data_IF_253560491165
#
_entry.id   IF_253560491165
#
_cell.length_a   1.000
_cell.length_b   1.000
_cell.length_c   1.000
_cell.angle_alpha   90.00
_cell.angle_beta   90.00
_cell.angle_gamma   90.00
#
_symmetry.space_group_name_H-M   'P 1'
#
loop_
_entity.id
_entity.type
_entity.pdbx_description
1 polymer ?
#
# COMPACT_ATOMS: atom_id res chain seq x y z
N UNK A 1 -4.79 -18.09 -6.01
CA UNK A 1 -2.93 -17.63 -5.55
C UNK A 1 -3.41 -16.25 -5.27
N UNK A 2 -3.12 -15.61 -4.43
CA UNK A 2 -3.16 -14.30 -4.37
C UNK A 2 -2.37 -13.53 -4.34
N UNK A 3 -2.49 -12.27 -4.94
CA UNK A 3 -1.21 -10.96 -5.22
C UNK A 3 -1.49 -10.51 -3.90
N UNK A 4 0.22 -10.71 -3.27
CA UNK A 4 0.34 -9.55 -2.07
C UNK A 4 0.86 -8.29 -2.45
N UNK A 5 1.12 -8.23 -3.56
CA UNK A 5 1.32 -6.75 -4.21
C UNK A 5 1.38 -5.91 -5.32
N UNK A 6 0.29 -5.64 -5.36
CA UNK A 6 0.53 -4.78 -6.81
C UNK A 6 -0.48 -3.00 -6.95
N UNK A 7 -0.22 -2.53 -8.07
CA UNK A 7 -0.07 -1.33 -8.49
C UNK A 7 -1.34 -0.73 -9.26
N UNK A 8 -2.86 -1.68 -9.13
CA UNK A 8 -4.02 -1.21 -10.02
C UNK A 8 -4.13 0.13 -9.80
N UNK A 9 -4.52 0.70 -8.43
CA UNK A 9 -4.59 2.32 -8.37
C UNK A 9 -3.95 3.39 -9.45
N UNK A 10 -3.01 2.74 -10.33
CA UNK A 10 -2.21 3.81 -11.20
C UNK A 10 -2.67 4.04 -12.56
N UNK A 11 -3.18 5.17 -13.24
CA UNK A 11 -3.55 5.69 -14.14
C UNK A 11 -3.12 4.68 -15.31
N UNK A 12 -2.13 4.13 -15.30
CA UNK A 12 -1.47 3.45 -16.96
C UNK A 12 -2.56 2.17 -16.74
N UNK A 13 -3.67 2.22 -15.84
CA UNK A 13 -4.59 0.27 -15.83
C UNK A 13 -6.02 1.51 -16.34
N UNK A 14 -6.30 2.80 -16.68
CA UNK A 14 -7.62 3.32 -16.37
C UNK A 14 -8.47 3.01 -17.52
N UNK A 15 -7.85 2.52 -18.79
CA UNK A 15 -8.32 2.11 -20.12
C UNK A 15 -8.90 0.85 -20.04
N UNK A 16 -7.86 -0.32 -19.25
CA UNK A 16 -8.00 -1.14 -19.53
C UNK A 16 -8.17 -2.26 -18.23
N UNK A 17 -8.19 -1.89 -16.80
CA UNK A 17 -8.38 -2.31 -16.01
C UNK A 17 -9.14 -3.33 -15.40
N UNK A 18 -10.43 -3.38 -15.67
CA UNK A 18 -11.44 -4.45 -15.87
C UNK A 18 -11.07 -5.31 -16.70
N UNK A 19 -10.11 -5.41 -18.12
CA UNK A 19 -9.60 -6.70 -18.49
C UNK A 19 -8.53 -7.55 -18.27
N UNK A 20 -7.63 -6.47 -17.29
CA UNK A 20 -6.54 -6.69 -17.00
C UNK A 20 -7.05 -8.08 -15.30
N UNK A 21 -8.69 -7.30 -14.46
CA UNK A 21 -8.98 -8.39 -13.16
C UNK A 21 -9.80 -9.49 -13.78
N UNK A 22 -10.31 -9.26 -15.16
CA UNK A 22 -10.68 -10.71 -15.76
C UNK A 22 -9.54 -11.81 -16.29
N UNK A 23 -8.36 -11.24 -16.68
CA UNK A 23 -7.02 -12.12 -16.86
C UNK A 23 -6.47 -12.82 -15.85
N UNK A 24 -6.42 -11.79 -14.85
CA UNK A 24 -6.05 -12.52 -13.45
C UNK A 24 -7.09 -13.34 -12.84
N UNK A 25 -8.13 -13.00 -12.72
CA UNK A 25 -9.26 -14.34 -12.32
C UNK A 25 -9.06 -15.49 -13.48
N UNK A 26 -8.81 -15.26 -14.37
CA UNK A 26 -8.81 -16.53 -15.61
C UNK A 26 -7.20 -17.54 -14.95
N UNK A 27 -6.69 -16.34 -14.66
CA UNK A 27 -4.62 -17.12 -14.49
C UNK A 27 -5.39 -17.91 -12.80
N UNK A 28 -5.93 -17.70 -12.21
CA UNK A 28 -6.37 -18.39 -10.91
C UNK A 28 -5.55 -17.14 -9.92
N UNK A 29 -5.70 -15.79 -9.97
CA UNK A 29 -5.54 -15.14 -9.11
C UNK A 29 -7.45 -15.20 -8.08
N UNK A 30 -7.19 -15.02 -7.16
CA UNK A 30 -8.32 -14.85 -6.45
C UNK A 30 -8.84 -13.67 -5.46
N UNK A 31 -7.92 -12.80 -5.58
CA UNK A 31 -7.69 -11.42 -5.24
C UNK A 31 -6.21 -11.19 -5.18
N UNK A 32 -6.43 -9.60 -4.56
CA UNK A 32 -5.25 -8.65 -4.79
C UNK A 32 -5.03 -7.93 -3.43
N UNK A 33 -3.78 -7.56 -2.70
CA UNK A 33 -3.63 -6.81 -2.12
C UNK A 33 -3.18 -5.34 -2.99
N UNK A 34 -3.61 -4.25 -3.32
CA UNK A 34 -3.78 -2.97 -4.11
C UNK A 34 -2.98 -1.83 -3.27
N UNK A 35 -2.19 -1.55 -3.59
CA UNK A 35 -1.20 -0.13 -3.05
C UNK A 35 -1.81 0.80 -3.56
N UNK A 36 -1.34 1.54 -2.72
CA UNK A 36 -1.37 3.74 -3.38
C UNK A 36 0.47 3.74 -2.87
N UNK A 37 0.65 4.82 -3.53
CA UNK A 37 1.91 5.56 -3.56
C UNK A 37 1.90 7.28 -2.98
N UNK A 38 0.58 7.23 -3.46
CA UNK A 38 0.79 8.86 -3.08
C UNK A 38 -0.86 8.94 -2.65
N UNK A 39 -1.34 10.30 -1.30
CA UNK A 39 -2.83 10.45 -1.51
C UNK A 39 -3.84 10.77 -2.40
N UNK A 40 -3.90 11.14 -3.80
CA UNK A 40 -4.54 11.10 -4.54
C UNK A 40 -5.30 10.11 -5.09
N UNK A 41 -4.22 8.92 -5.03
CA UNK A 41 -4.79 7.31 -5.59
C UNK A 41 -5.74 6.58 -4.40
N UNK A 42 -5.50 7.29 -2.94
CA UNK A 42 -6.63 6.62 -1.82
C UNK A 42 -8.17 6.83 -2.03
N UNK A 43 -8.94 7.52 -2.97
CA UNK A 43 -9.63 7.89 -3.53
C UNK A 43 -10.26 6.45 -4.39
N UNK A 44 -9.77 6.58 -5.08
CA UNK A 44 -9.92 5.35 -6.86
C UNK A 44 -9.22 4.13 -6.17
N UNK A 45 -8.48 3.72 -4.75
CA UNK A 45 -8.46 2.47 -4.53
C UNK A 45 -9.76 2.29 -3.32
N UNK A 46 -10.72 3.08 -2.75
CA UNK A 46 -11.90 3.08 -1.99
C UNK A 46 -12.83 2.45 -3.18
N UNK A 47 -13.02 2.96 -4.13
CA UNK A 47 -13.56 3.19 -5.38
C UNK A 47 -13.91 1.97 -5.90
N UNK A 48 -12.43 1.15 -6.02
CA UNK A 48 -11.86 0.09 -6.86
C UNK A 48 -12.44 -1.41 -5.65
N UNK A 49 -12.40 -0.89 -4.19
CA UNK A 49 -12.15 -1.99 -3.29
C UNK A 49 -13.71 -2.15 -3.29
N UNK A 50 -14.88 -1.23 -3.37
CA UNK A 50 -16.49 -1.14 -3.36
C UNK A 50 -16.88 -1.28 -4.71
N UNK A 51 -15.97 -1.45 -5.82
CA UNK A 51 -16.29 -2.10 -7.45
C UNK A 51 -16.26 -3.44 -7.16
N UNK A 52 -15.11 -4.00 -6.41
CA UNK A 52 -14.49 -5.67 -7.08
C UNK A 52 -14.83 -6.05 -5.45
N UNK A 53 -15.13 -6.11 -4.33
CA UNK A 53 -15.19 -6.66 -3.14
C UNK A 53 -14.82 -8.20 -2.45
N UNK A 54 -14.56 -8.72 -3.40
CA UNK A 54 -14.30 -10.43 -3.29
C UNK A 54 -12.99 -10.74 -4.50
N UNK A 55 -12.11 -9.25 -4.38
CA UNK A 55 -11.13 -9.44 -5.26
C UNK A 55 -10.25 -8.38 -5.06
N UNK A 56 -10.44 -6.96 -4.61
CA UNK A 56 -9.33 -5.79 -4.22
C UNK A 56 -9.57 -5.41 -2.47
N UNK A 57 -8.08 -5.69 -2.08
CA UNK A 57 -8.20 -5.74 -0.83
C UNK A 57 -7.18 -4.23 -0.85
N UNK A 58 -7.72 -3.14 -0.39
CA UNK A 58 -6.98 -1.56 -0.84
C UNK A 58 -6.51 -1.18 0.80
N UNK A 59 -4.99 -0.79 -0.11
CA UNK A 59 -3.48 -0.63 0.77
C UNK A 59 -2.98 0.69 0.54
N UNK A 60 -3.55 1.65 1.74
CA UNK A 60 -3.47 3.19 1.12
C UNK A 60 -1.66 3.74 1.95
N UNK A 61 -0.46 3.57 1.52
CA UNK A 61 0.39 4.11 1.66
C UNK A 61 0.72 5.72 1.09
N UNK A 62 2.38 6.16 1.20
CA UNK A 62 2.74 7.32 0.65
C UNK A 62 4.19 6.90 0.90
N UNK A 63 4.81 6.53 -0.48
CA UNK A 63 5.56 6.20 -1.06
C UNK A 63 7.17 6.90 -0.57
N UNK A 64 8.06 6.16 -0.09
CA UNK A 64 9.48 7.01 0.16
C UNK A 64 9.87 8.00 -1.28
N UNK A 65 9.94 8.19 -2.44
CA UNK A 65 9.54 8.56 -3.71
C UNK A 65 8.55 8.81 -4.16
N UNK A 66 8.64 10.01 -4.73
CA UNK A 66 7.69 10.81 -5.24
C UNK A 66 7.82 11.23 -6.65
N UNK A 67 6.53 11.12 -7.68
CA UNK A 67 6.67 11.57 -9.24
C UNK A 67 6.03 12.60 -9.42
N UNK A 68 6.59 14.32 -9.82
CA UNK A 68 5.91 15.44 -10.12
C UNK A 68 6.41 15.31 -11.42
N UNK A 69 5.18 16.31 -12.54
CA UNK A 69 5.51 16.71 -13.62
C UNK A 69 6.23 18.30 -13.67
N UNK A 70 7.46 17.81 -13.91
CA UNK A 70 8.29 19.42 -14.49
C UNK A 70 8.15 19.27 -15.98
N UNK A 71 7.51 19.84 -16.56
CA UNK A 71 7.73 20.56 -18.20
C UNK A 71 7.09 19.12 -18.91
N UNK A 72 6.27 18.66 -18.57
CA UNK A 72 5.64 17.06 -19.79
C UNK A 72 6.82 16.25 -18.66
N UNK A 73 8.31 16.38 -18.02
CA UNK A 73 9.06 14.84 -17.66
C UNK A 73 8.23 14.61 -16.45
N UNK A 74 8.04 13.25 -15.90
CA UNK A 74 8.23 13.32 -14.46
C UNK A 74 9.51 12.72 -13.81
N UNK A 75 9.57 13.68 -12.96
CA UNK A 75 10.85 13.25 -12.40
C UNK A 75 10.77 12.93 -10.78
N UNK A 76 11.41 11.72 -10.58
CA UNK A 76 10.92 11.33 -9.21
C UNK A 76 11.98 12.10 -8.16
N UNK A 77 11.52 12.52 -7.16
CA UNK A 77 12.28 12.73 -5.72
C UNK A 77 11.92 11.97 -4.49
N UNK A 78 12.55 12.54 -3.34
CA UNK A 78 11.95 11.57 -2.24
C UNK A 78 10.95 12.83 -1.29
N UNK A 79 10.01 12.26 -0.93
CA UNK A 79 8.94 12.24 -0.11
C UNK A 79 9.59 13.41 0.93
N UNK A 80 8.71 14.32 1.34
CA UNK A 80 8.87 15.03 2.52
C UNK A 80 7.53 15.36 3.10
N UNK A 81 7.57 16.15 3.49
CA UNK A 81 6.24 16.18 4.91
C UNK A 81 5.08 16.65 4.31
N UNK A 82 4.07 17.54 2.82
CA UNK A 82 3.46 17.59 2.36
C UNK A 82 2.60 17.10 1.52
N UNK A 83 3.80 15.47 1.11
CA UNK A 83 3.11 14.59 0.23
C UNK A 83 2.09 13.52 1.52
N UNK A 84 2.40 14.16 2.86
CA UNK A 84 1.41 12.91 4.27
C UNK A 84 0.46 14.12 4.55
N UNK A 85 0.10 15.00 3.99
CA UNK A 85 -0.49 16.43 4.43
C UNK A 85 -2.00 16.11 4.27
N UNK A 86 -2.75 15.73 5.07
CA UNK A 86 -3.95 15.05 5.10
C UNK A 86 -4.34 13.44 5.29
N UNK A 87 -3.60 12.43 5.36
CA UNK A 87 -3.49 11.45 5.11
C UNK A 87 -4.41 11.07 6.64
N UNK A 88 -4.11 11.64 7.80
CA UNK A 88 -5.10 11.56 8.92
C UNK A 88 -6.27 11.28 8.77
N UNK A 89 -6.87 12.58 7.82
CA UNK A 89 -8.41 13.10 7.49
C UNK A 89 -9.23 11.62 6.92
N UNK A 90 -8.05 11.10 5.49
CA UNK A 90 -8.69 10.17 4.64
C UNK A 90 -9.02 8.88 5.42
N UNK A 91 -7.97 8.81 6.47
CA UNK A 91 -7.96 7.08 6.88
C UNK A 91 -9.02 7.78 7.74
N UNK A 92 -9.28 8.70 8.83
CA UNK A 92 -10.87 8.81 9.84
C UNK A 92 -11.58 8.88 9.22
N UNK A 93 -12.00 9.23 7.59
CA UNK A 93 -13.40 9.32 6.82
C UNK A 93 -13.13 7.56 6.55
N UNK A 94 -12.76 6.96 6.10
CA UNK A 94 -12.37 5.72 5.73
C UNK A 94 -11.86 4.48 6.06
N UNK A 95 -11.80 4.61 7.60
CA UNK A 95 -11.48 3.62 9.45
C UNK A 95 -12.28 2.34 9.15
N UNK A 96 -13.28 2.27 8.09
CA UNK A 96 -13.84 0.97 8.04
C UNK A 96 -13.76 0.23 6.74
N UNK A 97 -12.80 0.89 5.54
CA UNK A 97 -12.37 0.38 4.45
C UNK A 97 -11.28 0.78 4.09
N UNK A 98 -9.90 1.00 4.39
CA UNK A 98 -8.87 0.62 4.24
C UNK A 98 -8.53 -0.86 4.70
N UNK A 99 -7.07 -1.30 4.12
CA UNK A 99 -6.87 -2.66 4.49
C UNK A 99 -5.59 -3.50 4.65
N UNK A 100 -4.32 -2.95 3.88
CA UNK A 100 -3.26 -3.46 4.82
C UNK A 100 -2.14 -2.65 4.75
N UNK A 101 -1.15 -2.88 5.66
CA UNK A 101 -0.11 -1.42 5.92
C UNK A 101 1.65 -1.91 5.37
N UNK A 102 2.59 -0.93 5.22
CA UNK A 102 3.87 -0.69 4.80
C UNK A 102 4.39 -1.14 3.54
N UNK A 103 5.30 -0.89 3.07
CA UNK A 103 6.22 -1.67 1.94
C UNK A 103 7.18 -1.02 1.83
N UNK A 104 8.30 -1.44 2.31
CA UNK A 104 9.74 -2.00 1.07
C UNK A 104 10.02 -0.58 0.84
N UNK A 105 11.35 -0.92 0.28
CA UNK A 105 11.67 -0.03 -0.25
C UNK A 105 13.85 -0.53 -0.08
N UNK A 106 14.40 0.45 -1.18
CA UNK A 106 16.05 -0.64 -1.19
C UNK A 106 17.06 -0.14 -0.47
N UNK A 107 16.97 -0.39 0.73
CA UNK A 107 18.52 -0.32 1.68
C UNK A 107 18.19 -1.14 2.96
N UNK A 108 19.31 -2.32 2.42
CA UNK A 108 20.07 -2.48 4.29
C UNK A 108 19.21 -3.05 5.43
N UNK A 109 19.72 -3.88 6.04
CA UNK A 109 19.64 -4.59 6.78
C UNK A 109 19.20 -4.01 8.47
N UNK A 110 18.13 -4.00 8.86
CA UNK A 110 18.21 -4.03 10.57
C UNK A 110 16.77 -4.79 11.25
N UNK A 111 16.38 -5.51 11.93
CA UNK A 111 15.44 -6.15 13.07
C UNK A 111 14.60 -5.46 13.44
N UNK A 112 13.43 -5.92 12.95
CA UNK A 112 12.02 -6.17 13.76
C UNK A 112 11.20 -7.02 13.59
N UNK A 113 10.38 -7.86 14.79
CA UNK A 113 9.65 -9.19 14.69
C UNK A 113 8.87 -8.89 13.57
N UNK A 114 8.67 -9.84 12.86
CA UNK A 114 8.21 -9.74 11.45
C UNK A 114 6.89 -10.63 11.96
N UNK A 115 5.55 -9.75 11.87
CA UNK A 115 4.15 -10.65 11.45
C UNK A 115 4.32 -11.04 10.23
N UNK A 116 4.34 -12.42 10.20
CA UNK A 116 4.91 -13.17 9.35
C UNK A 116 3.87 -12.89 8.46
N UNK A 117 3.74 -12.87 6.99
CA UNK A 117 3.00 -13.20 5.70
C UNK A 117 1.91 -13.98 6.24
N UNK A 118 2.82 -15.03 6.89
CA UNK A 118 2.16 -16.37 6.66
C UNK A 118 1.06 -16.38 7.74
N UNK A 119 1.02 -15.01 8.76
CA UNK A 119 -0.18 -15.11 9.86
C UNK A 119 -1.59 -14.35 9.00
N UNK A 120 -0.40 -13.34 8.16
CA UNK A 120 -2.07 -12.59 7.55
C UNK A 120 -2.94 -13.30 6.89
N UNK A 121 -1.65 -13.96 6.01
CA UNK A 121 -2.38 -15.01 4.86
C UNK A 121 -2.96 -16.45 5.90
N UNK A 122 -3.01 -16.94 6.91
CA UNK A 122 -3.15 -17.81 7.48
C UNK A 122 -4.67 -17.21 7.88
N UNK A 123 -4.64 -16.11 8.77
CA UNK A 123 -5.91 -15.45 9.15
C UNK A 123 -7.25 -15.06 7.97
N UNK A 124 -6.38 -15.00 6.67
CA UNK A 124 -7.09 -15.29 5.52
C UNK A 124 -7.27 -16.53 4.44
N UNK A 125 -6.71 -17.80 5.46
CA UNK A 125 -6.53 -18.79 4.77
C UNK A 125 -7.03 -19.77 5.81
N UNK A 126 -7.02 -20.09 7.11
CA UNK A 126 -7.53 -21.02 8.10
C UNK A 126 -8.47 -20.42 9.01
N UNK A 127 -8.62 -19.07 9.15
CA UNK A 127 -10.68 -18.69 9.63
C UNK A 127 -11.34 -18.41 8.30
N UNK A 128 -10.83 -18.59 6.95
CA UNK A 128 -12.21 -18.80 5.81
C UNK A 128 -11.98 -20.06 5.78
N UNK A 129 -13.45 -20.89 5.84
CA UNK A 129 -13.97 -22.34 5.12
C UNK A 129 -13.56 -21.39 3.43
N UNK A 130 -13.04 -22.35 2.54
CA UNK A 130 -12.49 -22.78 1.39
C UNK A 130 -13.85 -21.69 0.26
N UNK A 131 -14.52 -21.34 0.82
CA UNK A 131 -15.65 -20.32 0.25
C UNK A 131 -16.06 -18.96 0.88
N UNK A 132 -15.42 -18.68 2.18
CA UNK A 132 -16.05 -17.14 2.91
C UNK A 132 -16.17 -16.45 1.71
N UNK A 133 -16.97 -15.45 1.94
CA UNK A 133 -16.96 -13.86 1.08
C UNK A 133 -15.93 -13.00 1.65
N UNK A 134 -14.94 -12.49 0.51
CA UNK A 134 -13.76 -11.96 1.52
C UNK A 134 -15.00 -9.97 1.59
N UNK A 135 -16.18 -10.02 1.19
CA UNK A 135 -16.80 -9.03 1.59
C UNK A 135 -16.98 -8.77 3.26
N UNK A 136 -17.17 -9.84 4.00
CA UNK A 136 -16.89 -9.55 5.27
C UNK A 136 -15.70 -9.48 5.92
N UNK A 137 -14.12 -8.99 5.17
CA UNK A 137 -13.16 -8.33 5.66
C UNK A 137 -13.54 -6.85 5.22
N UNK A 138 -13.96 -6.70 4.22
CA UNK A 138 -14.55 -5.18 3.82
C UNK A 138 -14.95 -4.17 5.01
N UNK A 139 -15.29 -4.82 5.81
CA UNK A 139 -16.04 -3.80 7.20
C UNK A 139 -14.72 -3.59 8.45
N UNK A 140 -14.07 -4.21 8.55
CA UNK A 140 -13.07 -4.12 9.61
C UNK A 140 -11.74 -4.31 9.83
N UNK A 141 -11.10 -4.89 8.35
CA UNK A 141 -9.71 -4.40 8.41
C UNK A 141 -9.59 -3.23 8.18
N UNK A 142 -8.24 -2.78 8.67
CA UNK A 142 -7.74 -1.50 8.17
C UNK A 142 -6.13 -1.31 8.14
N UNK A 143 -5.39 -0.97 7.14
CA UNK A 143 -4.01 -0.99 7.12
C UNK A 143 -3.44 -0.15 5.31
N UNK A 144 -2.70 0.42 6.05
CA UNK A 144 -2.17 1.22 4.50
C UNK A 144 -0.28 0.81 3.78
N UNK A 145 -0.47 0.27 2.78
CA UNK A 145 0.72 -0.60 2.49
C UNK A 145 1.84 -0.01 1.16
N UNK A 146 1.98 0.96 1.71
CA UNK A 146 3.33 1.56 1.05
C UNK A 146 3.85 2.72 2.93
N UNK A 147 5.20 2.66 2.74
CA UNK A 147 5.85 2.67 4.19
C UNK A 147 6.80 2.73 4.31
N UNK A 148 8.40 3.21 3.64
CA UNK A 148 9.51 2.78 3.33
C UNK A 148 11.08 3.41 3.33
N UNK A 149 11.73 2.91 3.44
CA UNK A 149 12.71 3.85 3.02
C UNK A 149 14.00 3.54 1.84
N UNK A 150 13.83 4.61 0.55
CA UNK A 150 14.48 4.80 -0.57
C UNK A 150 16.16 5.28 -0.59
N UNK A 151 16.95 4.91 -0.04
CA UNK A 151 18.30 5.88 -0.69
C UNK A 151 19.14 5.09 -1.96
N UNK A 152 18.09 5.56 -2.95
CA UNK A 152 18.99 5.41 -4.33
C UNK A 152 19.05 6.52 -4.54
N UNK A 153 20.59 6.65 -4.52
CA UNK A 153 21.52 7.77 -4.67
C UNK A 153 20.68 8.98 -6.51
N UNK A 154 19.34 8.28 -7.04
CA UNK A 154 18.99 9.34 -8.06
C UNK A 154 17.93 9.94 -7.35
N UNK A 155 17.02 9.62 -6.14
CA UNK A 155 16.25 9.97 -5.28
C UNK A 155 16.51 10.69 -4.23
N UNK A 156 17.84 10.78 -3.63
CA UNK A 156 18.20 11.03 -2.63
C UNK A 156 19.68 12.37 -2.43
N UNK A 157 19.47 13.11 -2.59
CA UNK A 157 20.44 14.12 -3.12
C UNK A 157 20.91 14.98 -1.34
N UNK A 158 20.58 14.92 -0.74
CA UNK A 158 20.95 15.43 0.59
C UNK A 158 20.57 14.67 1.86
N UNK A 159 21.08 14.99 2.97
CA UNK A 159 20.51 13.92 4.10
C UNK A 159 19.04 14.29 5.06
N UNK A 160 18.54 15.72 4.45
CA UNK A 160 17.61 16.61 4.56
C UNK A 160 16.64 15.47 3.97
N UNK A 161 16.76 14.72 2.65
CA UNK A 161 15.86 13.72 2.20
C UNK A 161 15.84 12.40 2.64
N UNK A 162 16.71 12.05 3.79
CA UNK A 162 16.56 10.92 4.16
C UNK A 162 16.10 11.32 6.03
N UNK A 163 16.55 12.56 5.81
CA UNK A 163 15.71 12.92 7.23
C UNK A 163 14.24 13.37 6.89
N UNK A 164 13.63 13.56 6.27
CA UNK A 164 12.34 13.55 5.49
C UNK A 164 11.58 12.06 5.33
N UNK A 165 12.15 11.16 4.54
CA UNK A 165 11.75 9.79 4.50
C UNK A 165 11.39 9.08 5.82
N UNK A 166 12.64 9.33 6.81
CA UNK A 166 12.50 8.78 8.14
C UNK A 166 10.84 9.41 8.81
N UNK A 167 10.91 10.72 8.69
CA UNK A 167 9.93 11.13 9.63
C UNK A 167 8.91 10.81 8.77
N UNK A 168 8.46 10.85 7.75
CA UNK A 168 7.36 10.07 7.07
C UNK A 168 7.09 9.57 7.54
N UNK A 169 8.00 7.83 7.48
CA UNK A 169 8.04 6.96 7.67
C UNK A 169 7.86 6.14 9.54
N UNK A 170 8.10 6.90 10.16
CA UNK A 170 7.51 7.30 11.51
C UNK A 170 5.68 7.60 11.81
N UNK A 171 5.80 8.65 11.04
CA UNK A 171 4.74 9.10 11.30
C UNK A 171 3.10 8.19 10.70
N UNK A 172 3.84 7.65 9.25
CA UNK A 172 2.87 6.46 9.16
C UNK A 172 3.08 5.52 10.14
N UNK A 173 3.80 4.73 10.68
CA UNK A 173 3.80 3.67 12.03
C UNK A 173 3.21 4.34 13.08
N UNK A 174 3.09 5.85 13.14
CA UNK A 174 2.59 5.99 14.46
C UNK A 174 0.84 6.34 14.31
N UNK A 175 0.71 6.56 13.29
CA UNK A 175 -0.65 6.53 12.68
C UNK A 175 -1.32 4.65 12.40
N UNK A 176 -0.48 4.07 12.14
CA UNK A 176 -0.59 2.62 11.92
C UNK A 176 -1.37 2.00 13.51
N UNK A 177 -0.46 2.40 14.30
CA UNK A 177 -0.58 2.06 15.91
C UNK A 177 -1.30 2.91 16.95
N UNK A 178 -1.98 4.09 16.37
CA UNK A 178 -3.03 4.47 16.81
C UNK A 178 -4.61 3.76 16.23
N UNK A 179 -4.49 3.14 15.40
CA UNK A 179 -5.54 2.94 14.83
C UNK A 179 -5.66 1.41 15.15
N UNK A 180 -4.35 0.62 15.39
CA UNK A 180 -4.29 -0.93 15.37
C UNK A 180 -4.16 -1.20 14.48
N UNK A 181 -3.88 -0.84 13.54
CA UNK A 181 -3.90 -1.67 11.95
C UNK A 181 -2.62 -2.06 11.54
N UNK A 182 -1.76 -2.93 11.42
CA UNK A 182 -1.00 -4.29 11.34
C UNK A 182 0.25 -3.44 9.96
N UNK A 183 1.23 -3.80 10.45
CA UNK A 183 2.62 -3.37 9.35
C UNK A 183 3.35 -4.44 8.64
N UNK A 184 3.61 -4.28 7.55
CA UNK A 184 4.41 -5.02 6.62
C UNK A 184 5.57 -4.19 6.11
N UNK A 185 6.89 -4.82 5.46
CA UNK A 185 7.75 -4.44 5.05
C UNK A 185 8.56 -5.77 4.14
N UNK A 186 8.25 -4.93 2.55
CA UNK A 186 9.17 -5.83 1.78
C UNK A 186 10.31 -5.97 1.81
N UNK A 187 11.40 -7.14 1.76
CA UNK A 187 12.64 -7.80 1.94
C UNK A 187 12.76 -7.68 0.63
N UNK A 188 12.50 -6.74 -0.22
CA UNK A 188 13.53 -6.57 -1.63
C UNK A 188 15.08 -6.62 -1.75
N UNK A 189 15.28 -7.62 -1.29
CA UNK A 189 16.94 -7.66 -1.50
C UNK A 189 17.25 -9.67 -1.68
N UNK A 190 17.79 -10.09 -2.67
CA UNK A 190 18.81 -11.41 -2.40
C UNK A 190 19.49 -10.94 -2.80
#
# INVERSE_FOLDING_TARGET
MIDCHCHLCDDQFDKDLSEVIERAKQAGVIGCLVNTENIPEFQKCFDLSERYPNFFLPCIGVHPVQYENENGEFIGRSVNENDVNGIEKHLRTNLNRVVAIGEGGSGSASVCKILNCTLALNFMLYNLPLRADLSLFHKNLSMFFYVGLDYTPRFIHSDTDKSNQKEVFRRQIELAKTHQLPVYRSNLFC
#
